data_IF_943595161881
#
_entry.id   IF_943595161881
#
_cell.length_a   1.000
_cell.length_b   1.000
_cell.length_c   1.000
_cell.angle_alpha   90.00
_cell.angle_beta   90.00
_cell.angle_gamma   90.00
#
_symmetry.space_group_name_H-M   'P 1'
#
loop_
_entity.id
_entity.type
_entity.pdbx_description
1 polymer ?
#
# COMPACT_ATOMS: atom_id res chain seq x y z
N UNK A 1 -17.31 1.34 -8.59
CA UNK A 1 -16.34 1.53 -8.07
C UNK A 1 -15.39 2.97 -8.75
N UNK A 2 -15.59 2.64 -9.75
CA UNK A 2 -14.77 3.32 -11.46
C UNK A 2 -15.49 4.74 -11.26
N UNK A 3 -16.31 5.31 -10.55
CA UNK A 3 -16.85 6.33 -10.65
C UNK A 3 -16.32 7.76 -10.05
N UNK A 4 -15.49 7.28 -8.87
CA UNK A 4 -14.63 7.65 -8.27
C UNK A 4 -13.08 7.66 -8.47
N UNK A 5 -12.54 7.70 -9.76
CA UNK A 5 -11.14 7.49 -9.56
C UNK A 5 -11.41 8.61 -11.40
N UNK A 6 -10.92 9.81 -10.96
CA UNK A 6 -10.47 10.70 -12.64
C UNK A 6 -9.59 9.85 -13.19
N UNK A 7 -9.96 10.22 -14.43
CA UNK A 7 -9.13 9.60 -15.55
C UNK A 7 -7.91 8.84 -15.78
N UNK A 8 -6.90 9.82 -15.14
CA UNK A 8 -5.55 9.26 -14.93
C UNK A 8 -5.58 7.85 -13.87
N UNK A 9 -6.68 7.60 -12.70
CA UNK A 9 -6.37 7.02 -12.07
C UNK A 9 -6.86 5.66 -12.19
N UNK A 10 -8.45 5.62 -13.09
CA UNK A 10 -8.84 4.82 -13.88
C UNK A 10 -7.53 3.76 -14.62
N UNK A 11 -6.90 4.84 -15.12
CA UNK A 11 -5.48 4.16 -16.36
C UNK A 11 -5.06 3.42 -15.62
N UNK A 12 -4.50 4.29 -14.34
CA UNK A 12 -3.13 3.47 -13.36
C UNK A 12 -4.14 1.81 -13.02
N UNK A 13 -5.23 1.84 -12.68
CA UNK A 13 -5.74 0.76 -12.03
C UNK A 13 -5.83 -0.34 -13.38
N UNK A 14 -5.75 -0.03 -14.57
CA UNK A 14 -5.39 -0.76 -15.91
C UNK A 14 -4.44 -1.13 -15.91
N UNK A 15 -3.02 -0.04 -15.99
CA UNK A 15 -1.87 -0.48 -15.93
C UNK A 15 -1.18 -1.60 -14.69
N UNK A 16 -1.72 -1.45 -13.31
CA UNK A 16 -1.44 -2.44 -12.43
C UNK A 16 -2.21 -3.80 -12.74
N UNK A 17 -3.10 -3.77 -13.17
CA UNK A 17 -3.57 -4.98 -13.66
C UNK A 17 -2.95 -5.73 -14.85
N UNK A 18 -2.43 -4.96 -15.98
CA UNK A 18 -1.14 -5.55 -16.83
C UNK A 18 -0.10 -5.87 -16.30
N UNK A 19 0.61 -4.97 -15.17
CA UNK A 19 1.86 -5.70 -14.68
C UNK A 19 1.72 -6.57 -13.32
N UNK A 20 0.89 -6.87 -12.93
CA UNK A 20 0.69 -8.34 -12.32
C UNK A 20 0.08 -9.17 -13.25
N UNK A 21 -0.55 -9.49 -14.34
CA UNK A 21 -0.61 -10.46 -15.21
C UNK A 21 0.61 -10.57 -16.47
N UNK A 22 1.86 -10.12 -16.41
CA UNK A 22 3.04 -9.78 -16.73
C UNK A 22 3.98 -10.40 -16.00
N UNK A 23 3.86 -10.04 -14.52
CA UNK A 23 4.77 -10.67 -13.70
C UNK A 23 3.96 -12.29 -13.34
N UNK A 24 2.80 -12.81 -13.87
CA UNK A 24 1.87 -14.02 -13.43
C UNK A 24 1.74 -13.98 -12.30
N UNK A 25 1.12 -12.85 -11.68
CA UNK A 25 0.59 -12.95 -10.26
C UNK A 25 -0.48 -12.77 -10.44
N UNK A 26 -1.84 -13.44 -9.74
CA UNK A 26 -3.06 -14.17 -9.66
C UNK A 26 -3.87 -12.75 -9.13
N UNK A 27 -3.13 -11.81 -8.32
CA UNK A 27 -3.77 -11.13 -7.41
C UNK A 27 -2.73 -9.59 -7.39
N UNK A 28 -3.86 -8.69 -8.09
CA UNK A 28 -2.97 -7.25 -7.87
C UNK A 28 -2.54 -6.95 -6.44
N UNK A 29 -1.62 -6.55 -5.76
CA UNK A 29 -0.90 -6.28 -4.43
C UNK A 29 -0.36 -5.07 -4.74
N UNK A 30 0.16 -4.02 -3.68
CA UNK A 30 0.46 -2.72 -3.23
C UNK A 30 1.65 -2.85 -4.58
N UNK A 31 2.54 -3.82 -4.61
CA UNK A 31 3.80 -3.37 -5.59
C UNK A 31 3.12 -3.33 -7.21
N UNK A 32 2.23 -3.84 -7.52
CA UNK A 32 1.73 -3.62 -9.05
C UNK A 32 0.94 -1.73 -8.96
N UNK A 33 0.22 -1.50 -8.04
CA UNK A 33 -0.13 -0.10 -7.99
C UNK A 33 1.33 0.86 -8.04
N UNK A 34 2.65 0.62 -7.22
CA UNK A 34 3.60 1.16 -7.13
C UNK A 34 4.39 1.66 -8.73
N UNK A 35 4.40 -0.22 -9.17
CA UNK A 35 4.88 -0.07 -10.93
C UNK A 35 4.11 0.86 -11.47
N UNK A 36 2.67 0.38 -11.67
CA UNK A 36 1.68 1.61 -12.30
C UNK A 36 2.19 2.82 -12.14
N UNK A 37 2.41 3.44 -10.71
CA UNK A 37 2.81 4.79 -10.71
C UNK A 37 3.66 5.04 -11.45
N UNK A 38 4.84 4.83 -11.52
CA UNK A 38 6.13 4.22 -12.14
C UNK A 38 6.18 4.28 -13.62
N UNK A 39 4.97 3.54 -14.64
CA UNK A 39 5.24 3.39 -15.33
C UNK A 39 4.29 4.45 -16.57
N UNK A 40 3.54 5.12 -16.18
CA UNK A 40 2.57 6.00 -16.61
C UNK A 40 3.22 7.64 -16.52
N UNK A 41 4.18 7.49 -15.60
CA UNK A 41 5.04 8.83 -15.87
C UNK A 41 3.69 10.32 -15.31
N UNK A 42 2.54 9.86 -15.41
CA UNK A 42 1.68 10.78 -15.56
C UNK A 42 0.99 10.90 -14.06
N UNK A 43 0.73 12.84 -13.41
CA UNK A 43 0.18 13.16 -12.35
C UNK A 43 1.58 13.65 -11.77
N UNK A 44 0.98 13.89 -10.58
CA UNK A 44 1.95 14.23 -9.57
C UNK A 44 2.76 13.56 -8.77
N UNK A 45 2.46 12.44 -8.31
CA UNK A 45 3.16 11.29 -7.73
C UNK A 45 4.26 10.52 -8.39
N UNK A 46 3.63 10.34 -9.93
CA UNK A 46 4.77 9.59 -10.80
C UNK A 46 6.01 10.86 -10.74
N UNK A 47 6.11 12.38 -11.27
CA UNK A 47 6.90 13.12 -11.27
C UNK A 47 7.83 13.16 -9.59
N UNK A 48 7.23 13.25 -8.70
CA UNK A 48 8.07 12.88 -7.64
C UNK A 48 8.67 11.80 -7.06
N UNK A 49 8.08 10.51 -7.66
CA UNK A 49 8.76 9.36 -7.41
C UNK A 49 10.37 9.54 -8.36
N UNK A 50 10.07 10.17 -9.63
CA UNK A 50 10.68 10.03 -10.36
C UNK A 50 12.17 11.25 -10.20
N UNK A 51 11.67 12.77 -9.57
CA UNK A 51 12.52 13.54 -9.08
C UNK A 51 13.32 13.31 -7.88
N UNK A 52 12.99 11.52 -7.01
CA UNK A 52 13.65 11.07 -6.28
C UNK A 52 14.54 10.25 -6.74
N UNK A 53 14.93 9.93 -7.99
CA UNK A 53 15.20 8.79 -8.62
C UNK A 53 14.95 7.21 -8.64
N UNK A 54 13.99 7.71 -8.57
CA UNK A 54 12.99 5.99 -8.56
C UNK A 54 12.41 5.70 -10.09
N UNK A 55 13.29 4.58 -10.97
CA UNK A 55 13.40 4.16 -12.27
C UNK A 55 12.35 3.49 -12.20
N UNK A 56 11.35 2.75 -13.06
CA UNK A 56 10.48 1.57 -13.09
C UNK A 56 11.28 0.43 -13.41
N UNK A 57 12.36 0.49 -14.06
CA UNK A 57 13.49 -0.39 -13.85
C UNK A 57 13.87 -1.26 -12.68
N UNK A 58 14.10 -0.31 -11.47
CA UNK A 58 15.06 -0.71 -10.53
C UNK A 58 13.45 -1.62 -9.64
N UNK A 59 12.31 -0.83 -9.86
CA UNK A 59 11.32 -0.73 -8.83
C UNK A 59 10.86 -2.45 -9.65
N UNK A 60 11.17 -2.65 -10.78
CA UNK A 60 10.58 -3.82 -11.34
C UNK A 60 11.66 -5.14 -10.76
N UNK A 61 12.89 -4.62 -10.57
CA UNK A 61 14.36 -5.78 -10.17
C UNK A 61 14.01 -5.80 -9.10
N UNK A 62 13.48 -4.98 -7.94
CA UNK A 62 12.92 -5.16 -6.58
C UNK A 62 11.67 -5.94 -6.26
N UNK A 63 10.78 -5.75 -7.45
CA UNK A 63 9.58 -6.75 -7.27
C UNK A 63 9.82 -8.22 -7.45
N UNK A 64 10.82 -8.04 -8.23
CA UNK A 64 10.86 -9.60 -8.56
C UNK A 64 11.98 -10.13 -7.94
N UNK A 65 12.53 -9.27 -7.58
CA UNK A 65 12.82 -9.73 -5.65
C UNK A 65 12.51 -9.92 -4.66
N UNK A 66 11.73 -9.44 -4.48
CA UNK A 66 10.86 -9.65 -3.31
C UNK A 66 9.69 -10.69 -3.25
N UNK A 67 9.13 -10.66 -4.31
CA UNK A 67 7.82 -11.52 -4.57
C UNK A 67 7.95 -12.55 -5.24
N UNK A 68 8.94 -12.25 -6.15
CA UNK A 68 9.28 -13.40 -7.45
C UNK A 68 8.39 -13.29 -8.44
N UNK A 69 8.81 -14.29 -9.79
CA UNK A 69 7.77 -14.33 -10.25
C UNK A 69 6.76 -15.53 -10.45
N UNK A 70 5.40 -14.69 -10.91
CA UNK A 70 4.52 -16.09 -10.39
C UNK A 70 4.73 -17.46 -10.90
N UNK A 71 4.29 -18.46 -10.78
CA UNK A 71 4.45 -19.77 -11.22
C UNK A 71 4.35 -19.75 -12.52
N UNK A 72 5.52 -19.93 -13.30
CA UNK A 72 5.70 -20.23 -14.65
C UNK A 72 4.34 -20.86 -15.16
N UNK A 73 3.46 -20.15 -15.68
CA UNK A 73 2.07 -20.45 -16.16
C UNK A 73 2.44 -21.42 -17.45
N UNK A 74 1.83 -22.79 -17.66
CA UNK A 74 2.74 -24.12 -18.55
C UNK A 74 2.00 -22.61 -20.43
N UNK A 75 3.23 -22.87 -21.34
CA UNK A 75 3.03 -22.03 -22.27
C UNK A 75 1.98 -21.88 -23.19
N UNK A 76 1.00 -23.29 -22.93
CA UNK A 76 -0.23 -23.21 -23.34
C UNK A 76 -1.55 -22.44 -23.21
N UNK A 77 -1.34 -21.92 -22.27
CA UNK A 77 -2.56 -20.75 -21.82
C UNK A 77 -1.34 -19.38 -22.34
N UNK A 78 -1.32 -19.36 -23.46
CA UNK A 78 -0.82 -18.35 -24.34
C UNK A 78 -2.20 -17.90 -25.57
N UNK A 79 -2.39 -16.78 -25.30
CA UNK A 79 -3.69 -16.11 -25.80
C UNK A 79 -4.92 -15.61 -25.15
N UNK A 80 -6.24 -15.06 -26.12
CA UNK A 80 -7.74 -14.56 -25.45
C UNK A 80 -7.65 -14.45 -24.04
N UNK A 81 -7.66 -15.90 -23.65
CA UNK A 81 -7.65 -16.03 -21.98
C UNK A 81 -6.91 -15.60 -21.12
N UNK A 82 -5.74 -14.57 -21.45
CA UNK A 82 -4.63 -14.05 -20.79
C UNK A 82 -5.43 -12.38 -20.75
N UNK A 83 -6.02 -11.79 -21.43
CA UNK A 83 -6.98 -10.69 -21.54
C UNK A 83 -7.99 -10.94 -21.15
N UNK A 84 -9.14 -11.76 -21.23
CA UNK A 84 -10.18 -11.59 -20.38
C UNK A 84 -9.73 -12.07 -19.00
N UNK A 85 -8.56 -12.25 -18.40
CA UNK A 85 -8.73 -12.43 -17.06
C UNK A 85 -8.66 -10.77 -16.25
N UNK A 86 -9.15 -10.87 -15.35
CA UNK A 86 -9.35 -9.72 -14.34
C UNK A 86 -8.72 -10.20 -12.85
N UNK A 87 -7.13 -10.05 -12.56
CA UNK A 87 -6.79 -10.47 -11.37
C UNK A 87 -7.65 -9.08 -10.72
N UNK A 88 -8.16 -10.44 -9.06
CA UNK A 88 -8.47 -9.37 -8.05
C UNK A 88 -7.72 -8.65 -7.12
N UNK A 89 -8.20 -7.62 -6.76
CA UNK A 89 -7.56 -7.08 -5.79
C UNK A 89 -7.10 -8.02 -4.65
N UNK A 90 -5.59 -7.58 -3.95
CA UNK A 90 -5.55 -8.25 -2.56
C UNK A 90 -5.78 -7.12 -1.60
N UNK A 91 -6.42 -7.74 -0.10
CA UNK A 91 -7.10 -7.14 0.45
C UNK A 91 -6.48 -5.34 1.14
N UNK A 92 -5.02 -6.15 0.80
CA UNK A 92 -3.96 -4.64 1.49
C UNK A 92 -4.15 -3.60 -0.16
N UNK A 93 -4.09 -3.88 -0.86
CA UNK A 93 -4.47 -3.05 -2.43
C UNK A 93 -6.05 -2.40 -2.01
N UNK A 94 -7.19 -3.16 -1.40
CA UNK A 94 -8.14 -2.51 -1.51
C UNK A 94 -8.16 -1.54 -0.90
N UNK A 95 -7.36 -1.34 0.45
CA UNK A 95 -7.93 -0.97 1.46
C UNK A 95 -6.76 0.13 1.34
N UNK A 96 -5.87 0.21 0.22
CA UNK A 96 -4.88 1.69 0.08
C UNK A 96 -5.91 2.19 -1.27
N UNK A 97 -6.40 1.86 -1.88
CA UNK A 97 -7.61 2.59 -3.02
C UNK A 97 -8.57 2.75 -1.77
N UNK A 98 -9.02 2.29 -1.02
CA UNK A 98 -10.02 3.10 -0.14
C UNK A 98 -9.33 4.45 1.20
N UNK A 99 -8.31 4.23 1.45
CA UNK A 99 -7.90 5.26 2.05
C UNK A 99 -7.43 6.74 0.77
N UNK A 100 -7.21 6.02 -0.33
CA UNK A 100 -6.73 6.91 -1.46
C UNK A 100 -7.85 8.13 -1.49
N UNK A 101 -9.17 7.15 -1.26
CA UNK A 101 -10.71 8.14 -1.36
C UNK A 101 -10.79 9.37 0.01
N UNK A 102 -10.34 8.58 0.97
CA UNK A 102 -10.13 9.72 2.35
C UNK A 102 -9.27 10.75 2.10
N UNK A 103 -8.26 10.18 1.82
CA UNK A 103 -7.05 11.02 1.14
C UNK A 103 -7.80 12.09 0.16
N UNK A 104 -8.11 12.08 -1.08
CA UNK A 104 -8.91 12.74 -1.84
C UNK A 104 -10.16 13.81 -1.03
N UNK A 105 -11.28 13.48 -0.05
CA UNK A 105 -12.05 13.88 0.39
C UNK A 105 -11.54 14.94 1.27
N UNK A 106 -10.55 14.37 1.84
CA UNK A 106 -9.37 15.22 2.66
C UNK A 106 -8.91 17.15 2.29
N UNK A 107 -8.21 16.39 1.17
CA UNK A 107 -7.80 17.63 0.15
C UNK A 107 -9.01 18.06 -0.38
N UNK A 108 -10.35 17.98 -0.33
CA UNK A 108 -11.57 18.15 -1.02
C UNK A 108 -11.53 18.55 -2.43
N UNK A 109 -10.94 17.17 -2.87
CA UNK A 109 -10.67 16.56 -4.40
C UNK A 109 -11.99 15.68 -4.44
N UNK A 110 -12.76 16.54 -5.77
CA UNK A 110 -13.96 15.53 -6.18
C UNK A 110 -13.58 14.46 -6.47
N UNK A 111 -12.30 13.78 -7.30
CA UNK A 111 -11.64 12.27 -8.03
C UNK A 111 -10.59 11.63 -7.26
N UNK A 112 -10.59 10.92 -6.81
CA UNK A 112 -9.16 10.06 -6.66
C UNK A 112 -8.34 10.21 -7.81
N UNK A 113 -7.07 11.05 -8.08
CA UNK A 113 -5.97 10.53 -8.71
C UNK A 113 -4.47 9.77 -8.34
N UNK A 114 -3.84 9.33 -9.00
CA UNK A 114 -2.49 8.76 -8.63
C UNK A 114 -1.94 9.61 -7.65
N UNK A 115 -2.02 10.90 -7.40
CA UNK A 115 -1.47 11.37 -6.16
C UNK A 115 -1.96 10.86 -4.90
N UNK A 116 -3.25 10.54 -4.52
CA UNK A 116 -3.61 10.26 -3.25
C UNK A 116 -3.42 8.71 -3.05
N UNK A 117 -3.52 8.08 -4.42
CA UNK A 117 -3.41 6.12 -4.23
C UNK A 117 -1.51 6.46 -3.58
N UNK A 118 -0.57 7.28 -4.80
CA UNK A 118 0.96 7.55 -4.06
C UNK A 118 0.70 8.13 -2.73
N UNK A 119 -0.05 8.64 -1.66
CA UNK A 119 0.26 9.13 -0.24
C UNK A 119 -0.59 8.20 0.42
N UNK A 120 -1.16 7.37 -0.02
CA UNK A 120 -1.72 6.18 0.65
C UNK A 120 -0.88 4.86 1.03
N UNK A 121 0.16 4.49 -0.36
CA UNK A 121 1.07 3.70 -0.43
C UNK A 121 2.55 3.84 0.56
N UNK A 122 2.73 5.10 0.45
CA UNK A 122 4.02 5.83 1.43
C UNK A 122 3.39 6.16 2.90
N UNK A 123 2.05 6.56 3.08
CA UNK A 123 2.32 5.88 4.76
C UNK A 123 1.68 4.48 5.22
N UNK A 124 1.81 3.80 3.81
CA UNK A 124 1.29 2.25 4.36
C UNK A 124 2.85 1.41 5.17
N UNK A 125 3.23 0.87 6.40
CA UNK A 125 4.62 0.22 6.74
C UNK A 125 4.02 -1.12 6.27
N UNK A 126 2.67 -1.57 6.29
CA UNK A 126 2.60 -3.02 5.34
C UNK A 126 2.86 -3.01 4.37
N UNK A 127 3.15 -4.40 3.74
CA UNK A 127 2.75 -5.33 2.51
C UNK A 127 4.14 -5.03 1.40
N UNK A 128 3.94 -5.41 0.38
CA UNK A 128 4.95 -5.90 -0.88
C UNK A 128 5.46 -4.30 -0.92
N UNK A 129 4.53 -3.69 -1.36
CA UNK A 129 4.84 -2.35 -1.72
C UNK A 129 5.94 -1.17 -0.64
N UNK A 130 5.56 -1.23 0.54
CA UNK A 130 6.64 -0.98 1.52
C UNK A 130 7.71 -1.24 1.83
N UNK A 131 7.63 -2.49 1.45
CA UNK A 131 8.99 -3.72 1.39
C UNK A 131 9.96 -3.52 0.15
N UNK A 132 9.52 -3.12 -1.29
CA UNK A 132 9.87 -2.43 -2.34
C UNK A 132 10.55 -0.42 -2.06
N UNK A 133 9.66 -0.11 -1.62
CA UNK A 133 9.92 1.30 -1.44
C UNK A 133 11.42 1.56 -0.61
N UNK A 134 11.28 0.31 0.22
CA UNK A 134 12.64 -0.21 1.19
C UNK A 134 13.62 0.31 0.81
N UNK A 135 13.89 -1.03 -0.28
CA UNK A 135 14.88 -1.53 -1.16
C UNK A 135 15.34 -0.80 -2.36
N UNK A 136 14.16 0.41 -2.56
CA UNK A 136 14.62 1.41 -3.58
C UNK A 136 15.12 2.55 -2.61
N UNK A 137 15.41 2.59 -1.10
CA UNK A 137 15.84 3.23 -0.17
C UNK A 137 15.19 4.79 -0.20
N UNK A 138 13.81 4.77 -0.71
CA UNK A 138 13.28 5.52 -0.84
C UNK A 138 12.76 6.68 1.07
N UNK A 139 12.90 7.95 0.73
CA UNK A 139 12.18 8.31 2.55
C UNK A 139 11.34 8.98 1.95
N UNK A 140 10.02 8.15 2.49
CA UNK A 140 8.52 8.09 2.59
C UNK A 140 8.25 8.93 2.72
N UNK A 141 8.55 9.75 3.66
CA UNK A 141 8.38 11.19 4.78
C UNK A 141 8.63 12.25 3.74
N UNK A 142 10.21 12.12 2.29
CA UNK A 142 10.15 13.39 1.83
C UNK A 142 9.28 13.06 0.62
N UNK A 143 9.27 12.23 0.18
CA UNK A 143 8.13 11.31 -1.07
C UNK A 143 6.74 11.95 -0.39
N UNK A 144 6.16 12.30 0.42
CA UNK A 144 4.98 11.98 1.14
C UNK A 144 4.95 13.31 0.92
N UNK A 145 6.07 14.47 1.41
CA UNK A 145 6.01 15.62 1.55
C UNK A 145 5.69 16.65 0.45
N UNK A 146 6.29 16.22 -0.67
CA UNK A 146 6.81 16.41 -2.04
C UNK A 146 5.63 16.31 -2.92
N UNK A 147 5.07 15.24 -2.41
CA UNK A 147 3.58 14.82 -3.16
C UNK A 147 2.54 15.91 -2.44
N UNK A 148 2.40 16.22 -1.17
CA UNK A 148 1.45 17.19 -1.04
C UNK A 148 1.56 18.45 -1.21
N UNK A 149 2.91 18.43 -1.32
CA UNK A 149 3.41 20.27 -2.25
C UNK A 149 2.79 19.97 -3.07
N UNK A 150 3.29 19.55 -4.50
CA UNK A 150 2.61 18.85 -5.31
C UNK A 150 1.13 19.12 -5.53
N UNK A 151 0.42 19.21 -4.93
CA UNK A 151 -1.10 19.21 -4.54
C UNK A 151 -1.32 20.20 -4.33
N UNK A 152 -0.83 21.59 -3.92
CA UNK A 152 -0.88 22.73 -3.47
C UNK A 152 -1.91 22.70 -2.21
N UNK A 153 -1.86 21.38 -1.40
CA UNK A 153 -2.82 21.16 -0.24
C UNK A 153 -2.03 21.61 0.62
N UNK A 154 -1.00 22.45 1.01
CA UNK A 154 -0.45 23.45 1.97
C UNK A 154 -1.22 24.37 2.62
N UNK A 155 -2.10 24.38 3.98
CA UNK A 155 -1.94 23.52 4.85
C UNK A 155 -2.35 22.47 4.65
N UNK A 156 -1.75 21.28 4.78
CA UNK A 156 -2.41 19.68 4.67
C UNK A 156 -3.13 19.35 6.12
N UNK A 157 -4.36 19.69 5.92
CA UNK A 157 -5.36 18.74 7.22
C UNK A 157 -4.52 17.56 7.61
N UNK A 158 -3.17 16.63 7.84
CA UNK A 158 -3.25 15.64 8.19
C UNK A 158 -4.60 14.97 8.79
N UNK A 159 -4.87 13.67 8.46
CA UNK A 159 -5.89 12.82 8.64
C UNK A 159 -6.17 13.04 10.27
N UNK A 160 -7.33 13.81 10.06
CA UNK A 160 -7.79 14.11 11.19
C UNK A 160 -8.21 13.44 12.30
N UNK A 161 -8.08 12.56 13.45
CA UNK A 161 -8.42 11.71 14.52
C UNK A 161 -8.33 10.83 14.38
N UNK A 162 -8.31 9.95 13.35
CA UNK A 162 -8.43 8.57 12.73
C UNK A 162 -6.75 7.66 13.14
N UNK A 163 -6.29 8.30 12.41
CA UNK A 163 -4.30 7.54 12.27
C UNK A 163 -4.17 8.53 13.38
N UNK A 164 -4.43 8.93 14.60
CA UNK A 164 -3.90 8.77 15.68
C UNK A 164 -4.16 7.52 16.64
N UNK A 165 -5.38 7.33 16.29
CA UNK A 165 -6.05 6.17 16.70
C UNK A 165 -5.47 4.97 16.50
N UNK A 166 -5.65 4.50 15.32
CA UNK A 166 -5.24 3.17 14.69
C UNK A 166 -3.46 3.38 14.35
N UNK A 167 -2.57 4.05 15.02
CA UNK A 167 -1.07 4.43 14.75
C UNK A 167 -0.74 4.15 16.73
N UNK A 168 -1.48 4.30 17.00
CA UNK A 168 -1.29 4.13 18.71
C UNK A 168 -1.76 2.41 19.16
N UNK A 169 -2.69 2.21 18.49
CA UNK A 169 -3.51 0.75 18.40
C UNK A 169 -2.22 -0.31 17.85
N UNK A 170 -1.43 0.24 16.88
CA UNK A 170 -0.58 -0.74 15.87
C UNK A 170 0.71 -0.73 16.62
N UNK A 171 0.63 0.46 17.45
CA UNK A 171 2.02 0.32 18.70
C UNK A 171 1.96 -0.32 19.71
N UNK A 172 0.69 -0.17 20.45
CA UNK A 172 0.12 -0.65 21.40
C UNK A 172 0.11 -2.91 21.06
N UNK A 173 0.30 -3.04 19.98
CA UNK A 173 0.30 -4.08 19.66
C UNK A 173 1.59 -4.75 19.27
N UNK A 174 2.58 -4.02 18.49
CA UNK A 174 4.04 -4.58 18.66
C UNK A 174 4.35 -4.75 20.02
N UNK A 175 4.48 -3.62 20.56
CA UNK A 175 4.72 -4.11 22.40
C UNK A 175 4.60 -4.69 23.19
N UNK A 176 3.34 -5.12 22.55
CA UNK A 176 2.58 -6.76 23.11
C UNK A 176 2.97 -7.81 22.50
N UNK A 177 3.53 -7.80 21.63
CA UNK A 177 3.68 -8.90 20.81
C UNK A 177 5.66 -9.46 21.20
N UNK A 178 6.05 -8.22 21.91
CA UNK A 178 7.54 -7.76 22.53
C UNK A 178 7.32 -8.64 23.69
N UNK A 179 6.68 -7.84 24.59
CA UNK A 179 6.29 -8.40 26.04
C UNK A 179 6.10 -9.92 25.62
N UNK A 180 5.17 -10.36 24.97
CA UNK A 180 4.75 -11.59 24.91
C UNK A 180 5.84 -12.85 24.73
N UNK A 181 7.02 -12.12 23.20
CA UNK A 181 7.98 -12.96 23.34
C UNK A 181 9.18 -13.14 24.34
N UNK A 182 9.40 -12.08 24.90
CA UNK A 182 10.05 -12.23 26.30
C UNK A 182 9.74 -12.80 28.06
N UNK A 183 7.99 -12.66 28.41
CA UNK A 183 7.50 -13.64 28.86
C UNK A 183 7.50 -15.42 28.15
N UNK A 184 7.48 -15.50 27.01
CA UNK A 184 7.72 -17.05 26.38
C UNK A 184 9.36 -17.32 27.20
N UNK A 185 10.33 -16.26 26.68
CA UNK A 185 11.92 -16.55 26.99
C UNK A 185 11.97 -16.90 28.66
N UNK A 186 11.29 -16.04 29.46
CA UNK A 186 11.28 -15.97 30.34
C UNK A 186 10.49 -17.37 31.35
N UNK A 187 10.16 -17.97 30.72
CA UNK A 187 9.18 -19.05 31.39
C UNK A 187 7.67 -18.72 31.74
N UNK A 188 7.40 -17.32 32.10
CA UNK A 188 6.03 -16.55 32.59
C UNK A 188 5.10 -17.12 31.86
N UNK A 189 4.47 -18.29 31.62
CA UNK A 189 3.02 -19.00 31.05
C UNK A 189 2.09 -17.81 31.66
N UNK A 190 2.24 -17.14 32.78
CA UNK A 190 0.58 -16.53 33.28
C UNK A 190 0.90 -14.70 32.67
N UNK A 191 2.67 -14.71 32.56
CA UNK A 191 1.77 -13.31 32.04
C UNK A 191 1.71 -13.06 30.02
N UNK A 192 2.38 -14.48 30.17
CA UNK A 192 2.40 -14.63 28.48
C UNK A 192 0.54 -15.31 27.97
N UNK A 193 -0.27 -15.27 28.71
CA UNK A 193 -1.79 -15.50 28.65
C UNK A 193 -2.79 -14.44 28.69
N UNK A 194 -1.78 -13.26 29.53
CA UNK A 194 -2.21 -12.59 29.99
C UNK A 194 -2.30 -11.46 28.45
N UNK A 195 -0.96 -11.17 28.70
CA UNK A 195 -0.70 -10.61 26.86
C UNK A 195 -1.71 -10.51 25.61
N UNK A 196 -1.55 -12.20 25.71
CA UNK A 196 -2.74 -12.41 24.57
C UNK A 196 -3.95 -11.68 24.51
N UNK A 197 -4.56 -11.95 26.05
CA UNK A 197 -5.45 -11.61 26.16
C UNK A 197 -5.63 -10.29 25.56
N UNK A 198 -5.30 -9.24 26.19
CA UNK A 198 -5.42 -8.12 25.64
C UNK A 198 -4.69 -7.78 24.19
N UNK A 199 -3.43 -8.26 23.43
CA UNK A 199 -3.35 -8.46 22.17
C UNK A 199 -4.58 -8.58 21.25
N UNK A 200 -5.83 -9.71 21.60
CA UNK A 200 -6.97 -10.18 20.80
C UNK A 200 -7.71 -8.78 21.31
N UNK A 201 -7.78 -8.10 21.99
CA UNK A 201 -9.16 -6.61 22.33
C UNK A 201 -8.35 -5.55 21.96
N UNK A 202 -7.23 -5.26 21.46
CA UNK A 202 -6.65 -4.38 20.98
C UNK A 202 -6.60 -4.65 19.56
N UNK A 203 -6.53 -5.71 18.47
CA UNK A 203 -6.72 -6.47 17.29
C UNK A 203 -8.70 -6.08 17.13
N UNK A 204 -9.38 -6.37 18.15
CA UNK A 204 -10.91 -6.22 18.03
C UNK A 204 -11.34 -4.74 18.02
N UNK A 205 -10.30 -3.71 19.27
CA UNK A 205 -10.77 -2.07 18.77
C UNK A 205 -10.44 -1.44 17.46
N UNK A 206 -8.86 -2.24 16.55
CA UNK A 206 -8.69 -1.98 15.50
C UNK A 206 -9.28 -1.98 14.75
N UNK A 207 -10.03 -3.20 14.52
CA UNK A 207 -11.22 -3.58 13.58
C UNK A 207 -12.33 -2.98 13.83
N UNK A 208 -12.82 -2.18 14.72
CA UNK A 208 -13.77 -1.58 15.32
C UNK A 208 -13.33 -0.16 14.40
N UNK A 209 -12.27 0.84 14.76
CA UNK A 209 -11.74 1.53 14.56
C UNK A 209 -11.64 2.09 13.03
N UNK A 210 -11.42 0.78 12.18
CA UNK A 210 -11.47 0.94 10.26
C UNK A 210 -12.59 0.19 10.16
N UNK A 211 -13.47 0.50 10.79
CA UNK A 211 -15.04 0.40 10.44
C UNK A 211 -16.15 1.36 9.91
#
# INVERSE_FOLDING_TARGET
MHDLFNDPARRLLTVAQEEALDLGHEQIGTEHLLLALLNRRTGAGARVLASLGVTLEHARSAVEAVVGRGLARPATMRGKARRDRRPSFTQRAEWILERARLEAKTADHAHVGPEHILLSLLREDGGEGAKILDRLRLNREEARRRTLVALGVLPYPGPTLLDSVSGDLDAQIAALREAKDEALDNRDFALAVEVRQSERTLLAQRARATA
#
